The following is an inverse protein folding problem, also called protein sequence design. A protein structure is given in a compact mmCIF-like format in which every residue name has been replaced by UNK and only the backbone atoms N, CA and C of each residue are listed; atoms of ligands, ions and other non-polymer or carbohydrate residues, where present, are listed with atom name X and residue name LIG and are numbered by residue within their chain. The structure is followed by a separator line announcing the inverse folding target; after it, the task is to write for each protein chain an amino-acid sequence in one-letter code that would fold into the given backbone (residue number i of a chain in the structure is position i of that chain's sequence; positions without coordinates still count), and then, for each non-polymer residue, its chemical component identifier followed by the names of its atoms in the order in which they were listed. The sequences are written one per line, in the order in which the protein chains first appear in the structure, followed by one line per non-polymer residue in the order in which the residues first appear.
data_IF_044917523304
#
_entry.id   IF_044917523304
#
_cell.length_a   1.000
_cell.length_b   1.000
_cell.length_c   1.000
_cell.angle_alpha   90.00
_cell.angle_beta   90.00
_cell.angle_gamma   90.00
#
_symmetry.space_group_name_H-M   'P 1'
#
loop_
_entity.id
_entity.type
_entity.pdbx_description
1 polymer ?
#
# COMPACT_ATOMS: atom_id res chain seq x y z
N UNK A 1 24.20 28.52 -62.78
CA UNK A 1 23.60 27.38 -62.09
C UNK A 1 24.61 27.65 -60.86
N UNK A 2 24.13 27.18 -59.43
CA UNK A 2 24.67 27.24 -58.38
C UNK A 2 24.46 28.41 -57.28
N UNK A 3 23.45 28.72 -56.81
CA UNK A 3 23.13 29.33 -55.88
C UNK A 3 23.64 28.91 -54.18
N UNK A 4 24.67 29.54 -53.86
CA UNK A 4 24.68 29.18 -52.82
C UNK A 4 24.11 29.81 -51.48
N UNK A 5 23.71 29.46 -50.86
CA UNK A 5 22.67 29.99 -49.77
C UNK A 5 23.95 29.98 -48.57
N UNK A 6 23.94 31.37 -48.11
CA UNK A 6 24.43 31.41 -46.85
C UNK A 6 23.60 31.88 -45.88
N UNK A 7 23.18 30.64 -45.23
CA UNK A 7 22.60 30.79 -43.95
C UNK A 7 23.33 31.96 -42.89
N UNK A 8 22.48 32.72 -42.59
CA UNK A 8 22.41 33.74 -41.81
C UNK A 8 23.01 33.97 -40.56
N UNK A 9 23.94 34.13 -39.70
CA UNK A 9 23.28 34.51 -38.20
C UNK A 9 22.30 35.19 -37.60
N UNK A 10 21.64 34.33 -37.44
CA UNK A 10 20.13 34.92 -36.62
C UNK A 10 20.47 33.41 -35.48
N UNK A 11 20.47 33.86 -34.28
CA UNK A 11 20.06 32.55 -33.40
C UNK A 11 20.80 32.94 -32.14
N UNK A 12 20.57 33.79 -31.35
CA UNK A 12 21.12 33.87 -29.92
C UNK A 12 20.19 32.78 -29.41
N UNK A 13 20.66 31.68 -28.83
CA UNK A 13 19.53 31.02 -28.22
C UNK A 13 20.07 31.26 -26.84
N UNK A 14 18.97 31.96 -26.36
CA UNK A 14 18.77 32.10 -24.74
C UNK A 14 18.86 30.53 -24.61
N UNK A 15 20.12 30.77 -23.62
CA UNK A 15 20.03 29.29 -22.90
C UNK A 15 19.38 29.58 -21.52
N UNK A 16 18.42 28.46 -20.97
CA UNK A 16 17.65 28.78 -19.60
C UNK A 16 19.02 29.25 -19.23
N UNK A 17 18.53 30.86 -18.38
CA UNK A 17 19.39 30.75 -17.22
C UNK A 17 19.10 30.06 -15.88
N UNK A 18 20.15 29.99 -15.44
CA UNK A 18 20.32 29.34 -13.97
C UNK A 18 19.31 28.59 -13.23
N UNK A 19 18.20 28.53 -14.02
CA UNK A 19 16.83 27.44 -13.20
C UNK A 19 17.36 25.57 -13.14
N UNK A 20 18.43 25.72 -14.25
CA UNK A 20 18.63 23.36 -13.79
C UNK A 20 19.33 23.73 -12.39
N UNK A 21 19.73 24.74 -12.06
CA UNK A 21 20.39 24.05 -10.40
C UNK A 21 19.57 24.00 -8.98
N UNK A 22 18.48 23.57 -10.00
CA UNK A 22 17.45 22.97 -8.54
C UNK A 22 16.78 22.19 -9.75
N UNK A 23 17.21 20.78 -9.29
CA UNK A 23 16.94 19.63 -9.63
C UNK A 23 15.22 19.18 -8.55
N UNK A 24 13.92 19.95 -9.42
CA UNK A 24 12.47 19.89 -8.90
C UNK A 24 12.49 18.53 -7.78
N UNK A 25 13.00 17.81 -8.32
CA UNK A 25 12.99 16.18 -7.16
C UNK A 25 13.59 16.45 -5.78
N UNK A 26 14.40 17.53 -5.62
CA UNK A 26 15.40 17.51 -4.30
C UNK A 26 13.99 18.48 -3.49
N UNK A 27 13.95 19.66 -3.63
CA UNK A 27 12.47 20.93 -3.29
C UNK A 27 11.36 20.10 -2.70
N UNK A 28 10.69 18.90 -3.63
CA UNK A 28 9.31 18.83 -3.21
C UNK A 28 9.92 17.43 -2.53
N UNK A 29 11.12 16.96 -1.56
CA UNK A 29 11.62 15.84 -1.08
C UNK A 29 11.89 17.01 0.60
N UNK A 30 12.06 18.09 0.11
CA UNK A 30 12.61 18.95 1.39
C UNK A 30 11.02 19.44 2.38
N UNK A 31 10.17 19.91 0.96
CA UNK A 31 8.90 20.71 1.55
C UNK A 31 8.18 19.48 1.84
N UNK A 32 8.77 18.01 1.96
CA UNK A 32 7.57 17.28 2.94
C UNK A 32 8.26 16.84 4.52
N UNK A 33 9.52 17.22 4.55
CA UNK A 33 10.30 17.46 5.95
C UNK A 33 9.57 18.07 6.72
N UNK A 34 8.24 16.79 7.75
CA UNK A 34 7.98 17.70 8.58
C UNK A 34 8.34 18.06 9.66
N UNK A 35 8.52 18.91 10.07
CA UNK A 35 8.72 19.30 11.56
C UNK A 35 8.87 18.28 12.65
N UNK A 36 9.56 17.77 13.21
CA UNK A 36 9.71 16.59 14.07
C UNK A 36 9.02 17.66 15.20
N UNK A 37 9.30 19.03 15.94
CA UNK A 37 8.72 19.50 16.38
C UNK A 37 6.84 19.37 16.70
N UNK A 38 6.54 19.65 15.52
CA UNK A 38 4.63 19.43 15.12
C UNK A 38 4.36 17.82 15.23
N UNK A 39 5.11 17.18 15.08
CA UNK A 39 4.41 15.47 15.17
C UNK A 39 4.93 14.75 16.56
N UNK A 40 6.03 15.03 17.35
CA UNK A 40 6.36 14.87 18.66
C UNK A 40 4.99 14.78 19.58
N UNK A 41 4.96 14.11 20.67
CA UNK A 41 4.03 13.74 21.26
C UNK A 41 4.99 13.63 22.84
N UNK A 42 4.64 14.39 23.98
CA UNK A 42 5.12 14.76 24.97
C UNK A 42 5.51 13.16 25.89
N UNK A 43 6.33 12.85 26.44
CA UNK A 43 6.66 11.61 27.35
C UNK A 43 5.29 11.28 28.37
N UNK A 44 4.32 11.96 28.66
CA UNK A 44 3.03 11.93 29.18
C UNK A 44 1.75 11.94 28.18
N UNK A 45 1.77 11.91 27.43
CA UNK A 45 1.16 11.96 25.93
C UNK A 45 1.31 10.71 25.50
N UNK A 46 1.85 9.64 25.55
CA UNK A 46 2.25 8.19 24.70
C UNK A 46 0.73 7.32 25.03
N UNK A 47 0.11 7.49 25.73
CA UNK A 47 -1.07 6.49 25.90
C UNK A 47 -1.87 7.26 24.78
N UNK A 48 -2.59 8.50 24.25
CA UNK A 48 -2.85 9.41 23.39
C UNK A 48 -2.25 8.45 21.94
N UNK A 49 -1.43 7.60 22.16
CA UNK A 49 -0.66 7.52 20.52
C UNK A 49 -1.75 6.35 20.20
N UNK A 50 -2.59 6.74 18.88
CA UNK A 50 -3.55 5.99 17.84
C UNK A 50 -2.70 5.66 16.74
N UNK A 51 -3.52 5.00 15.70
CA UNK A 51 -3.16 4.43 14.38
C UNK A 51 -2.69 5.86 13.57
N UNK A 52 -2.82 6.89 13.97
CA UNK A 52 -2.95 8.32 12.76
C UNK A 52 -1.34 8.96 13.22
N UNK A 53 -1.47 8.98 14.46
CA UNK A 53 -0.14 9.38 14.99
C UNK A 53 1.10 8.15 14.61
N UNK A 54 0.86 7.21 14.38
CA UNK A 54 2.01 6.23 13.87
C UNK A 54 2.20 6.38 12.49
N UNK A 55 1.05 6.41 11.87
CA UNK A 55 1.11 6.70 10.50
C UNK A 55 1.96 7.91 10.32
N UNK A 56 1.56 8.92 10.68
CA UNK A 56 2.22 10.28 10.59
C UNK A 56 3.83 10.23 10.83
N UNK A 57 4.11 9.33 12.08
CA UNK A 57 6.31 9.23 11.80
C UNK A 57 6.39 8.43 11.03
N UNK A 58 5.91 6.85 11.04
CA UNK A 58 6.40 6.52 9.42
C UNK A 58 6.61 6.93 8.34
N UNK A 59 5.53 7.48 7.90
CA UNK A 59 6.29 8.22 7.06
C UNK A 59 7.15 9.59 6.70
N UNK A 60 7.00 10.47 8.08
CA UNK A 60 7.81 11.16 8.63
C UNK A 60 9.17 10.67 7.68
N UNK A 61 9.44 9.66 9.42
CA UNK A 61 10.22 8.78 8.78
C UNK A 61 11.31 8.33 7.59
N UNK A 62 10.20 7.09 6.95
CA UNK A 62 10.51 7.15 5.52
C UNK A 62 11.12 8.24 4.64
N UNK A 63 10.61 9.54 4.82
CA UNK A 63 10.89 10.69 4.05
C UNK A 63 12.32 10.77 4.55
N UNK A 64 12.16 11.35 5.91
CA UNK A 64 13.66 11.69 6.19
C UNK A 64 15.15 10.82 5.52
N UNK A 65 14.56 9.35 5.94
CA UNK A 65 15.73 8.29 5.48
C UNK A 65 15.81 8.39 4.16
N UNK A 66 14.71 8.96 3.16
CA UNK A 66 15.19 9.31 1.47
C UNK A 66 15.49 9.76 1.35
N UNK A 67 15.51 11.33 1.90
CA UNK A 67 16.46 12.57 1.98
C UNK A 67 17.44 12.68 2.29
N UNK A 68 18.15 11.54 3.28
CA UNK A 68 19.23 11.88 3.45
C UNK A 68 19.93 10.50 2.89
N UNK A 69 19.56 9.52 2.57
CA UNK A 69 19.71 8.75 1.66
C UNK A 69 20.61 9.41 0.38
N UNK A 70 19.46 10.01 -0.54
CA UNK A 70 19.81 10.83 -1.43
C UNK A 70 20.92 11.81 -1.41
N UNK A 71 20.81 12.68 -0.45
CA UNK A 71 22.07 13.83 -0.18
C UNK A 71 23.04 13.04 0.09
N UNK A 72 23.02 11.67 0.76
CA UNK A 72 24.64 11.26 0.82
C UNK A 72 25.44 10.20 -0.29
N UNK A 73 24.42 9.61 -1.04
CA UNK A 73 24.44 8.79 -1.90
C UNK A 73 24.35 7.50 -0.66
N UNK A 74 23.69 7.24 -0.09
CA UNK A 74 24.30 6.04 0.92
C UNK A 74 22.90 5.37 1.09
N UNK A 75 22.86 4.06 1.78
CA UNK A 75 21.58 3.38 2.18
C UNK A 75 21.77 3.51 3.86
N UNK A 76 20.40 4.06 4.58
CA UNK A 76 20.12 4.14 6.04
C UNK A 76 19.75 3.00 6.48
N UNK A 77 20.02 1.98 6.41
CA UNK A 77 20.04 0.55 7.46
C UNK A 77 19.90 0.39 8.48
N UNK A 78 19.99 0.78 9.38
CA UNK A 78 19.50 1.28 10.99
C UNK A 78 18.10 2.14 11.10
N UNK A 79 17.82 2.97 10.42
CA UNK A 79 16.68 3.70 9.81
C UNK A 79 15.55 2.75 9.40
N UNK A 80 16.03 1.94 8.01
CA UNK A 80 14.77 0.97 7.89
C UNK A 80 14.63 -0.21 8.30
N UNK A 81 15.27 -0.54 9.42
CA UNK A 81 15.26 -1.52 10.39
C UNK A 81 14.55 -1.33 11.34
N UNK A 82 14.48 0.02 11.86
CA UNK A 82 13.55 0.61 12.56
C UNK A 82 11.94 0.29 12.20
N UNK A 83 11.73 0.83 11.06
CA UNK A 83 10.87 0.98 10.04
C UNK A 83 9.94 -0.61 10.04
N UNK A 84 11.26 -1.42 9.77
CA UNK A 84 10.42 -2.89 9.65
C UNK A 84 9.88 -3.26 11.26
N UNK A 85 10.45 -2.47 12.29
CA UNK A 85 9.84 -3.05 13.49
C UNK A 85 8.48 -2.51 13.76
N UNK A 86 8.77 -1.45 13.39
CA UNK A 86 7.08 -0.53 13.96
C UNK A 86 6.54 -1.18 12.65
N UNK A 87 6.63 -1.29 11.33
CA UNK A 87 5.41 -1.85 10.35
C UNK A 87 5.40 -3.53 11.24
N UNK A 88 6.05 -4.13 11.44
CA UNK A 88 5.65 -5.68 12.69
C UNK A 88 4.38 -5.20 13.95
N UNK A 89 5.28 -3.94 14.70
CA UNK A 89 4.25 -3.72 15.69
C UNK A 89 2.49 -3.47 15.31
N UNK A 90 2.97 -2.32 14.05
CA UNK A 90 1.16 -1.95 13.68
C UNK A 90 0.74 -3.13 12.59
N UNK A 91 1.14 -4.15 12.34
CA UNK A 91 0.57 -5.58 11.56
C UNK A 91 -0.17 -6.12 13.15
N UNK A 92 0.64 -6.49 14.65
CA UNK A 92 -0.02 -7.13 15.55
C UNK A 92 -0.69 -6.05 16.32
N UNK A 93 -1.14 -4.65 16.42
CA UNK A 93 -1.59 -3.91 16.83
C UNK A 93 -3.37 -3.66 15.66
N UNK A 94 -3.14 -4.32 14.16
CA UNK A 94 -4.63 -4.36 13.38
C UNK A 94 -4.88 -5.56 12.99
N UNK A 95 -3.96 -6.88 13.85
CA UNK A 95 -4.44 -8.43 13.66
C UNK A 95 -4.64 -8.75 15.24
N UNK A 96 -4.80 -7.96 15.99
CA UNK A 96 -5.39 -8.43 17.42
C UNK A 96 -6.75 -8.11 17.57
N UNK A 97 -7.20 -9.16 18.57
CA UNK A 97 -9.10 -8.58 18.73
C UNK A 97 -9.28 -7.93 18.90
N UNK A 98 -9.78 -6.89 19.11
CA UNK A 98 -10.29 -5.49 19.01
C UNK A 98 -11.24 -5.80 20.42
N UNK A 99 -11.38 -6.74 21.39
CA UNK A 99 -11.07 -6.97 22.88
C UNK A 99 -9.85 -6.81 23.86
N UNK A 100 -9.06 -6.93 23.15
CA UNK A 100 -7.50 -6.89 23.49
C UNK A 100 -6.96 -5.15 23.23
N UNK A 101 -7.32 -4.27 23.80
CA UNK A 101 -7.40 -2.51 23.41
C UNK A 101 -6.01 -2.67 24.43
N UNK A 102 -5.56 -3.08 25.09
CA UNK A 102 -4.60 -2.75 26.02
C UNK A 102 -3.07 -3.34 24.92
N UNK A 103 -3.48 -4.34 24.71
CA UNK A 103 -2.13 -4.88 23.28
C UNK A 103 -2.05 -4.13 22.41
N UNK A 104 -3.43 -3.66 21.84
CA UNK A 104 -3.49 -2.75 20.53
C UNK A 104 -2.45 -1.10 20.60
N UNK A 105 -2.91 -0.79 22.14
CA UNK A 105 -2.55 0.52 22.34
C UNK A 105 -0.89 0.30 22.57
N UNK A 106 -0.52 -0.79 23.31
CA UNK A 106 1.19 -1.07 23.60
C UNK A 106 1.91 -1.65 22.07
N UNK A 107 1.39 -1.94 21.18
CA UNK A 107 1.86 -2.03 20.25
C UNK A 107 2.04 -0.87 19.27
N UNK A 108 1.14 0.32 19.37
CA UNK A 108 0.59 1.19 19.08
C UNK A 108 2.13 2.21 19.49
N UNK A 109 2.18 2.02 20.83
CA UNK A 109 3.15 2.68 21.29
C UNK A 109 4.59 2.32 20.64
N UNK A 110 4.64 1.20 21.02
CA UNK A 110 6.09 0.72 20.56
C UNK A 110 5.73 0.63 18.60
N UNK A 111 5.43 0.66 17.77
CA UNK A 111 5.20 1.39 16.87
C UNK A 111 5.73 2.65 16.39
N UNK A 112 5.40 3.58 17.42
CA UNK A 112 6.12 5.25 17.27
C UNK A 112 7.03 5.21 17.52
N UNK A 113 7.22 4.35 18.92
CA UNK A 113 8.87 4.47 19.66
C UNK A 113 10.07 4.23 18.63
N UNK A 114 9.83 3.24 17.57
CA UNK A 114 10.84 2.62 16.47
C UNK A 114 10.85 4.26 15.46
N UNK A 115 9.55 4.43 15.06
CA UNK A 115 9.47 5.62 14.19
C UNK A 115 10.60 6.96 14.53
N UNK A 116 10.23 6.88 15.48
CA UNK A 116 11.10 8.27 16.35
C UNK A 116 12.68 7.89 16.08
N UNK A 117 12.69 6.09 16.74
CA UNK A 117 14.50 6.32 16.89
C UNK A 117 14.72 6.23 15.14
N UNK A 118 13.75 5.61 14.38
CA UNK A 118 14.31 5.62 12.83
C UNK A 118 14.53 6.77 12.30
N UNK A 119 14.40 7.84 13.00
CA UNK A 119 13.89 9.45 12.44
C UNK A 119 15.45 10.04 13.22
N UNK A 120 15.75 9.67 14.38
CA UNK A 120 16.83 9.81 15.00
C UNK A 120 18.13 9.30 14.56
N UNK A 121 17.84 7.73 13.99
CA UNK A 121 19.28 7.29 13.75
C UNK A 121 19.43 7.65 12.30
N UNK A 122 18.56 8.25 11.45
CA UNK A 122 18.85 9.08 9.94
C UNK A 122 19.71 9.94 9.99
N UNK A 123 19.20 11.38 11.19
CA UNK A 123 19.94 12.63 11.61
C UNK A 123 21.51 12.07 12.03
N UNK A 124 21.45 11.06 12.48
CA UNK A 124 22.84 10.97 13.22
C UNK A 124 23.59 10.39 12.11
N UNK A 125 23.14 9.74 11.02
CA UNK A 125 24.18 9.23 10.13
C UNK A 125 24.60 10.42 9.59
N UNK A 126 23.57 11.29 9.15
CA UNK A 126 23.50 12.40 8.30
C UNK A 126 25.08 13.45 8.70
N UNK A 127 24.94 13.65 10.73
CA UNK A 127 26.14 13.98 11.38
C UNK A 127 27.19 13.24 11.23
N UNK A 128 27.04 12.21 10.89
CA UNK A 128 28.35 11.53 10.97
C UNK A 128 28.92 11.60 9.44
N UNK A 129 28.41 11.18 8.80
CA UNK A 129 28.18 11.07 7.02
C UNK A 129 29.04 12.15 6.64
N UNK A 130 28.60 13.48 6.50
CA UNK A 130 28.51 14.49 5.74
C UNK A 130 29.69 14.96 5.62
N UNK A 131 30.86 15.19 6.66
CA UNK A 131 32.52 15.76 6.74
C UNK A 131 33.14 14.68 5.63
N UNK A 132 32.74 14.12 5.83
CA UNK A 132 33.43 12.43 4.80
C UNK A 132 32.99 12.70 3.64
N UNK A 133 31.75 12.54 3.24
CA UNK A 133 31.18 12.77 2.14
C UNK A 133 31.33 14.10 1.22
N UNK A 134 31.25 15.08 1.80
CA UNK A 134 31.65 16.14 1.32
C UNK A 134 33.47 16.58 1.06
N UNK A 135 34.26 16.13 1.93
CA UNK A 135 35.53 15.93 1.55
C UNK A 135 35.90 15.14 0.72
N UNK A 136 35.40 14.15 0.12
CA UNK A 136 35.67 13.51 -1.27
C UNK A 136 34.92 14.19 -2.63
N UNK A 137 34.24 14.98 -2.44
CA UNK A 137 33.38 15.70 -4.22
C UNK A 137 33.96 17.29 -3.50
N UNK A 138 34.24 17.77 -2.38
CA UNK A 138 35.38 19.15 -2.80
C UNK A 138 36.20 19.12 -3.56
N UNK A 139 37.34 17.69 -3.85
CA UNK A 139 38.11 18.09 -3.98
C UNK A 139 37.94 18.33 -5.51
N UNK A 140 37.01 17.80 -6.41
CA UNK A 140 36.49 17.73 -7.58
C UNK A 140 35.92 19.23 -7.96
N UNK A 141 36.43 20.49 -7.36
CA UNK A 141 35.84 21.32 -7.81
C UNK A 141 37.08 22.23 -8.35
N UNK A 142 36.83 22.45 -9.59
CA UNK A 142 38.21 23.55 -10.10
C UNK A 142 38.65 24.77 -9.56
N UNK A 143 37.01 25.47 -9.69
CA UNK A 143 37.03 26.87 -9.20
C UNK A 143 37.57 27.31 -7.68
N UNK A 144 38.56 27.97 -7.53
CA UNK A 144 39.18 27.73 -6.01
C UNK A 144 37.97 29.01 -4.99
N UNK A 145 37.57 30.00 -5.80
CA UNK A 145 37.08 31.16 -4.90
C UNK A 145 35.37 30.10 -4.76
N UNK A 146 34.73 29.51 -5.83
CA UNK A 146 33.18 28.47 -5.01
C UNK A 146 33.77 27.18 -4.27
N UNK A 147 35.05 27.14 -4.74
CA UNK A 147 35.25 25.98 -3.45
C UNK A 147 35.71 26.51 -2.34
N UNK A 148 36.27 27.49 -2.44
CA UNK A 148 37.05 27.92 -1.28
C UNK A 148 35.24 28.67 -0.02
N UNK A 149 34.20 28.87 -0.97
CA UNK A 149 32.85 29.55 -0.33
C UNK A 149 32.06 28.37 0.28
N UNK A 150 32.12 27.31 -0.65
CA UNK A 150 31.53 25.64 -0.23
C UNK A 150 31.99 25.25 0.63
N UNK A 151 33.82 25.35 0.86
CA UNK A 151 34.13 24.93 2.30
C UNK A 151 34.01 25.36 3.60
N UNK A 152 33.63 26.92 3.41
CA UNK A 152 33.74 27.26 4.43
C UNK A 152 31.74 27.44 4.64
N UNK A 153 31.14 27.19 3.74
CA UNK A 153 29.41 26.73 4.60
C UNK A 153 29.36 25.78 4.98
N UNK A 154 30.20 24.73 4.18
CA UNK A 154 29.88 23.39 5.42
C UNK A 154 30.65 23.47 6.72
N UNK A 155 31.79 24.51 6.53
CA UNK A 155 32.28 23.99 8.05
C UNK A 155 31.37 25.10 8.94
N UNK A 156 31.04 26.25 8.83
CA UNK A 156 29.29 26.48 9.57
C UNK A 156 28.71 26.09 10.19
N UNK A 157 28.07 24.97 8.90
CA UNK A 157 27.09 23.90 9.05
C UNK A 157 27.74 22.88 10.01
N UNK A 158 28.80 22.35 9.90
CA UNK A 158 29.79 21.39 11.20
C UNK A 158 29.76 22.14 12.57
N UNK A 159 30.19 23.21 12.58
CA UNK A 159 30.35 24.22 14.09
C UNK A 159 28.68 24.55 14.84
N UNK A 160 27.63 25.02 13.94
CA UNK A 160 26.33 24.64 14.18
C UNK A 160 25.68 23.33 14.80
N UNK A 161 26.17 22.59 14.23
CA UNK A 161 25.75 21.04 14.61
C UNK A 161 26.30 20.97 16.34
N UNK A 162 27.62 21.21 16.14
CA UNK A 162 28.42 20.84 17.42
C UNK A 162 28.13 21.83 18.26
N UNK A 163 27.58 23.00 18.10
CA UNK A 163 27.47 24.16 19.50
C UNK A 163 25.93 23.57 19.95
N UNK A 164 25.40 23.39 18.96
CA UNK A 164 23.54 23.30 19.45
C UNK A 164 23.74 21.66 19.99
N UNK A 165 25.04 21.00 19.74
CA UNK A 165 24.96 19.84 20.39
C UNK A 165 25.45 19.82 22.09
N UNK A 166 25.76 20.95 22.58
CA UNK A 166 26.26 21.22 23.74
C UNK A 166 25.23 22.34 24.21
N UNK A 167 24.38 22.54 23.89
CA UNK A 167 23.54 23.72 24.08
C UNK A 167 21.68 23.66 24.14
N UNK A 168 21.34 22.32 23.81
CA UNK A 168 20.42 22.03 23.57
C UNK A 168 19.59 20.97 24.85
N UNK A 169 18.31 21.92 25.30
CA UNK A 169 18.21 21.16 25.98
C UNK A 169 17.51 20.04 26.06
N UNK A 170 16.68 19.87 25.24
CA UNK A 170 15.91 18.60 24.87
C UNK A 170 16.25 18.12 23.48
N UNK A 171 16.47 16.46 23.44
CA UNK A 171 16.90 15.89 22.55
C UNK A 171 15.84 16.19 21.06
N UNK A 172 14.56 16.75 21.35
CA UNK A 172 13.29 17.46 20.06
C UNK A 172 13.89 18.20 20.03
N UNK A 173 14.64 19.37 20.67
CA UNK A 173 15.25 20.30 19.91
C UNK A 173 16.07 19.93 19.44
N UNK A 174 17.25 19.34 19.67
CA UNK A 174 18.58 19.14 18.95
C UNK A 174 18.39 18.44 17.60
N UNK A 175 17.49 17.55 17.19
CA UNK A 175 16.76 16.69 16.30
C UNK A 175 16.29 17.98 15.51
N UNK A 176 15.03 18.87 15.83
CA UNK A 176 14.72 19.88 14.76
C UNK A 176 15.96 20.90 14.38
N UNK A 177 16.64 21.00 14.71
CA UNK A 177 17.77 21.86 14.70
C UNK A 177 18.71 21.36 13.73
N UNK A 178 18.98 19.99 13.52
CA UNK A 178 19.37 18.97 12.76
C UNK A 178 18.64 18.93 11.10
N UNK A 179 17.53 18.39 11.09
CA UNK A 179 17.07 19.00 10.22
C UNK A 179 17.26 20.16 9.64
N UNK A 180 16.92 21.17 10.43
CA UNK A 180 17.16 22.38 9.46
C UNK A 180 18.52 22.78 8.59
N UNK A 181 19.62 22.30 9.28
CA UNK A 181 20.93 21.94 8.90
C UNK A 181 21.03 21.09 7.65
N UNK A 182 20.12 19.88 7.53
CA UNK A 182 20.52 18.86 7.00
C UNK A 182 19.63 19.80 5.65
N UNK A 183 18.71 20.67 5.74
CA UNK A 183 18.14 21.33 4.39
C UNK A 183 19.63 22.04 3.99
N UNK A 184 19.89 22.97 4.80
CA UNK A 184 21.33 23.61 4.49
C UNK A 184 22.35 22.75 3.68
N UNK A 185 23.01 21.94 4.44
CA UNK A 185 23.37 20.57 3.23
C UNK A 185 23.42 20.10 2.14
N UNK A 186 22.06 19.99 2.10
CA UNK A 186 21.13 19.70 0.92
C UNK A 186 21.51 20.70 0.02
N UNK A 187 20.99 22.01 -0.27
CA UNK A 187 21.29 23.13 -0.86
C UNK A 187 22.47 23.16 -1.44
N UNK A 188 23.56 23.05 -0.67
CA UNK A 188 25.48 23.03 -0.64
C UNK A 188 25.79 21.60 -1.60
N UNK A 189 25.03 20.57 -1.20
CA UNK A 189 25.15 19.19 -2.22
C UNK A 189 24.99 19.37 -3.35
N UNK A 190 23.73 20.18 -3.68
CA UNK A 190 23.41 19.96 -5.14
C UNK A 190 24.20 21.00 -6.08
N UNK A 191 24.81 22.45 -5.31
CA UNK A 191 25.42 23.24 -5.93
C UNK A 191 27.10 22.63 -6.34
N UNK A 192 27.63 21.94 -5.64
CA UNK A 192 28.53 21.00 -5.52
C UNK A 192 28.37 19.92 -7.11
N UNK A 193 27.36 19.79 -6.63
CA UNK A 193 26.90 18.89 -7.97
C UNK A 193 27.15 19.08 -9.38
N UNK A 194 26.20 20.95 -9.69
CA UNK A 194 26.03 21.58 -10.30
C UNK A 194 27.77 21.86 -10.79
N UNK A 195 28.59 21.91 -10.04
CA UNK A 195 30.14 22.54 -10.18
C UNK A 195 30.89 21.45 -10.70
N UNK A 196 30.41 19.90 -10.24
CA UNK A 196 31.39 18.88 -10.52
C UNK A 196 30.76 17.57 -11.15
N UNK A 197 29.40 18.48 -12.03
CA UNK A 197 29.12 17.55 -13.22
C UNK A 197 29.63 17.80 -14.12
N UNK A 198 29.90 16.86 -15.15
CA UNK A 198 31.02 17.13 -16.22
C UNK A 198 30.15 18.11 -17.31
N UNK A 199 31.07 19.20 -17.82
CA UNK A 199 30.99 19.79 -18.90
C UNK A 199 30.36 19.29 -19.69
N UNK A 200 29.08 18.86 -20.23
CA UNK A 200 28.14 18.92 -21.73
C UNK A 200 28.87 17.78 -21.77
N UNK A 201 30.34 17.42 -22.34
CA UNK A 201 30.36 16.43 -23.66
C UNK A 201 29.88 14.93 -23.05
N UNK A 202 29.97 14.60 -21.97
CA UNK A 202 29.50 13.08 -22.06
C UNK A 202 27.93 12.98 -21.41
N UNK A 203 27.52 14.04 -20.94
CA UNK A 203 25.97 14.21 -20.73
C UNK A 203 25.36 14.09 -21.92
N UNK A 204 25.80 14.45 -23.24
CA UNK A 204 25.25 14.62 -24.59
C UNK A 204 25.14 13.46 -25.31
N UNK A 205 26.75 12.60 -24.95
CA UNK A 205 26.47 11.06 -25.44
C UNK A 205 25.65 10.03 -24.58
N UNK A 206 25.38 10.48 -23.32
CA UNK A 206 24.45 9.46 -22.67
C UNK A 206 22.78 9.79 -22.84
N UNK A 207 22.73 10.86 -22.99
CA UNK A 207 21.47 11.41 -23.56
C UNK A 207 20.99 11.18 -24.53
N UNK A 208 21.79 10.99 -26.10
CA UNK A 208 21.84 10.50 -27.09
C UNK A 208 20.76 9.10 -27.21
N UNK A 209 22.14 8.64 -26.27
CA UNK A 209 21.76 7.24 -26.11
C UNK A 209 20.75 6.93 -25.34
N UNK A 210 20.11 7.21 -23.92
CA UNK A 210 19.07 7.67 -23.34
C UNK A 210 17.69 7.65 -24.23
N UNK A 211 17.71 8.71 -25.15
CA UNK A 211 17.01 9.09 -26.54
C UNK A 211 16.46 8.10 -27.59
N UNK A 212 17.78 7.31 -27.85
CA UNK A 212 17.28 6.29 -28.37
C UNK A 212 16.94 5.23 -27.65
N UNK A 213 17.28 4.61 -26.61
CA UNK A 213 16.62 3.40 -25.74
C UNK A 213 14.99 4.03 -25.51
N UNK A 214 14.42 4.93 -25.40
CA UNK A 214 13.56 5.74 -25.40
C UNK A 214 12.41 5.29 -26.63
N UNK A 215 13.43 6.13 -27.39
CA UNK A 215 13.10 5.95 -28.56
C UNK A 215 12.16 3.82 -28.88
N UNK A 216 13.22 3.34 -28.26
CA UNK A 216 13.28 1.64 -28.94
C UNK A 216 12.18 1.08 -28.20
N UNK A 217 11.75 1.68 -26.45
CA UNK A 217 10.93 1.10 -25.22
C UNK A 217 9.84 1.61 -26.17
N UNK A 218 9.65 3.17 -26.83
CA UNK A 218 8.49 3.13 -26.53
C UNK A 218 7.80 2.22 -28.31
N UNK A 219 8.96 1.80 -29.25
CA UNK A 219 8.06 0.86 -30.12
C UNK A 219 7.70 -0.59 -29.76
N UNK A 220 8.59 -1.08 -28.65
CA UNK A 220 8.69 -2.10 -28.43
C UNK A 220 6.73 -2.12 -27.33
N UNK A 221 6.82 -1.00 -26.55
CA UNK A 221 5.61 -0.98 -25.68
C UNK A 221 4.58 -0.98 -26.84
N UNK A 222 4.48 -0.26 -27.92
CA UNK A 222 3.36 -0.19 -28.91
C UNK A 222 3.26 -1.34 -29.51
N UNK A 223 4.26 -2.25 -29.77
CA UNK A 223 4.32 -3.75 -30.33
C UNK A 223 3.52 -4.52 -29.40
N UNK A 224 3.64 -4.61 -28.27
CA UNK A 224 3.11 -5.61 -26.81
C UNK A 224 1.95 -5.04 -26.52
N UNK A 225 1.94 -3.65 -26.97
CA UNK A 225 0.34 -3.11 -27.17
C UNK A 225 -0.83 -3.47 -27.84
N UNK A 226 -0.13 -3.59 -29.27
CA UNK A 226 -0.71 -4.37 -30.00
C UNK A 226 -0.76 -5.64 -30.03
N UNK A 227 0.07 -6.42 -29.68
CA UNK A 227 -0.33 -7.90 -29.34
C UNK A 227 -1.17 -8.26 -28.36
N UNK A 228 -1.25 -7.30 -27.08
CA UNK A 228 -2.09 -7.71 -26.11
C UNK A 228 -4.03 -7.38 -26.74
N UNK A 229 -3.72 -6.40 -27.48
CA UNK A 229 -5.22 -5.88 -27.98
C UNK A 229 -5.68 -7.30 -29.12
N UNK A 230 -4.66 -7.85 -29.93
CA UNK A 230 -4.68 -9.04 -31.12
C UNK A 230 -5.50 -10.37 -30.00
N UNK A 231 -5.03 -10.47 -28.54
CA UNK A 231 -4.74 -11.27 -27.76
C UNK A 231 -6.47 -11.22 -27.26
N UNK A 232 -6.55 -9.73 -26.33
CA UNK A 232 -8.16 -9.32 -26.09
C UNK A 232 -9.47 -9.73 -27.40
N UNK A 233 -8.72 -9.28 -28.46
CA UNK A 233 -9.44 -9.80 -29.50
C UNK A 233 -10.14 -11.40 -29.43
N UNK A 234 -8.64 -12.03 -29.80
CA UNK A 234 -9.23 -13.42 -29.57
C UNK A 234 -10.21 -14.16 -28.26
N UNK A 235 -9.41 -13.54 -27.05
CA UNK A 235 -10.31 -13.93 -25.84
C UNK A 235 -12.10 -13.81 -26.04
N UNK A 236 -11.68 -11.96 -26.75
CA UNK A 236 -13.58 -11.75 -27.00
C UNK A 236 -13.97 -12.72 -28.12
N UNK A 237 -13.41 -12.75 -28.92
CA UNK A 237 -14.20 -14.12 -29.89
C UNK A 237 -14.40 -15.13 -29.54
N UNK A 238 -13.34 -16.04 -28.16
CA UNK A 238 -13.40 -17.03 -27.81
C UNK A 238 -14.61 -17.42 -27.22
N UNK A 239 -14.55 -16.30 -26.40
CA UNK A 239 -15.59 -16.30 -25.15
C UNK A 239 -17.31 -15.53 -26.01
N UNK A 240 -17.36 -14.88 -26.86
CA UNK A 240 -18.77 -15.25 -27.93
C UNK A 240 -19.13 -16.00 -28.58
N UNK A 241 -18.13 -17.30 -28.89
CA UNK A 241 -18.09 -18.56 -29.60
C UNK A 241 -18.77 -19.25 -28.08
N UNK A 242 -18.42 -19.47 -26.99
CA UNK A 242 -18.53 -20.48 -25.97
C UNK A 242 -19.82 -19.88 -24.73
N UNK A 243 -19.87 -18.39 -25.24
CA UNK A 243 -21.31 -18.00 -24.74
C UNK A 243 -22.51 -18.26 -25.91
N UNK A 244 -21.92 -18.20 -26.82
CA UNK A 244 -23.52 -18.92 -27.63
C UNK A 244 -23.54 -20.52 -27.33
N UNK A 245 -22.90 -21.07 -27.19
CA UNK A 245 -22.96 -22.67 -26.92
C UNK A 245 -23.56 -22.80 -25.88
N UNK A 246 -23.53 -22.01 -25.01
CA UNK A 246 -23.78 -22.42 -23.09
C UNK A 246 -25.24 -21.77 -23.18
N UNK A 247 -25.59 -20.23 -24.13
CA UNK A 247 -26.93 -19.95 -23.97
C UNK A 247 -27.75 -20.58 -24.65
N UNK A 248 -27.40 -21.22 -25.77
CA UNK A 248 -27.98 -22.14 -26.93
C UNK A 248 -28.47 -23.14 -25.84
N UNK A 249 -27.50 -24.03 -25.15
CA UNK A 249 -27.84 -25.46 -24.11
C UNK A 249 -28.56 -24.74 -23.38
N UNK A 250 -28.39 -24.13 -22.73
CA UNK A 250 -29.68 -23.37 -21.59
C UNK A 250 -31.27 -23.45 -21.68
N UNK A 251 -30.88 -22.89 -23.09
CA UNK A 251 -32.21 -22.23 -23.61
C UNK A 251 -33.41 -23.80 -24.19
N UNK A 252 -32.38 -24.48 -24.37
CA UNK A 252 -32.82 -25.88 -25.38
C UNK A 252 -33.21 -26.74 -23.86
N UNK A 253 -32.30 -26.65 -22.81
CA UNK A 253 -32.89 -27.84 -21.55
C UNK A 253 -34.24 -26.71 -21.19
N UNK A 254 -34.10 -25.93 -20.76
CA UNK A 254 -35.43 -25.21 -20.39
C UNK A 254 -36.83 -25.23 -20.78
N UNK A 255 -36.77 -25.04 -22.49
CA UNK A 255 -37.66 -25.82 -23.19
C UNK A 255 -37.93 -27.02 -23.29
N UNK A 256 -37.46 -28.38 -23.09
CA UNK A 256 -37.71 -29.39 -23.10
C UNK A 256 -38.13 -29.30 -21.69
N UNK A 257 -37.31 -28.73 -20.65
CA UNK A 257 -38.54 -29.41 -19.34
C UNK A 257 -39.81 -28.69 -19.28
N UNK A 258 -40.04 -27.46 -19.87
CA UNK A 258 -41.35 -26.81 -20.04
C UNK A 258 -42.28 -27.70 -20.37
N UNK A 259 -41.74 -27.81 -21.64
CA UNK A 259 -42.36 -28.71 -22.42
C UNK A 259 -42.99 -30.24 -21.81
N UNK A 260 -41.79 -30.81 -21.11
CA UNK A 260 -42.15 -32.43 -19.81
C UNK A 260 -43.23 -31.44 -19.36
N UNK A 261 -43.26 -30.67 -18.20
CA UNK A 261 -44.34 -30.17 -17.34
C UNK A 261 -45.35 -29.83 -18.09
N UNK A 262 -45.76 -29.31 -18.97
CA UNK A 262 -46.80 -28.82 -19.82
C UNK A 262 -47.41 -30.26 -20.15
N UNK A 263 -46.73 -31.41 -20.80
CA UNK A 263 -47.65 -32.64 -21.04
C UNK A 263 -47.81 -33.88 -19.65
N UNK A 264 -46.74 -33.51 -18.78
CA UNK A 264 -47.73 -34.17 -17.33
C UNK A 264 -48.24 -33.09 -16.76
N UNK A 265 -48.90 -31.86 -16.72
CA UNK A 265 -50.02 -31.02 -16.22
C UNK A 265 -50.79 -31.31 -17.37
N UNK A 266 -51.17 -31.55 -18.35
CA UNK A 266 -52.10 -31.85 -19.34
C UNK A 266 -52.82 -33.38 -18.91
N UNK A 267 -51.80 -34.30 -18.66
CA UNK A 267 -51.65 -35.49 -18.21
C UNK A 267 -52.62 -35.71 -17.22
N UNK A 268 -52.25 -35.09 -15.97
CA UNK A 268 -52.70 -34.61 -14.69
C UNK A 268 -54.47 -34.70 -14.88
N UNK A 269 -54.64 -33.30 -15.32
CA UNK A 269 -55.98 -32.97 -15.49
C UNK A 269 -57.15 -33.94 -16.65
N UNK A 270 -56.25 -34.57 -17.21
CA UNK A 270 -57.36 -35.37 -18.29
C UNK A 270 -57.38 -36.68 -16.86
N UNK A 271 -56.71 -37.32 -16.15
CA UNK A 271 -56.63 -38.23 -15.49
C UNK A 271 -57.61 -37.86 -14.27
N UNK A 272 -58.09 -36.95 -14.01
CA UNK A 272 -58.74 -36.35 -12.90
C UNK A 272 -60.38 -35.75 -13.14
N UNK A 273 -60.60 -35.69 -14.25
CA UNK A 273 -61.72 -34.71 -15.41
C UNK A 273 -62.39 -36.18 -15.64
N UNK A 274 -62.03 -37.72 -15.92
CA UNK A 274 -62.72 -38.99 -16.35
C UNK A 274 -62.95 -39.62 -15.16
N UNK A 275 -62.45 -39.43 -14.09
CA UNK A 275 -62.99 -40.23 -12.90
C UNK A 275 -64.09 -39.45 -12.10
N UNK A 276 -64.05 -38.25 -12.44
CA UNK A 276 -65.35 -37.32 -11.99
C UNK A 276 -66.84 -37.11 -12.87
N UNK A 277 -67.11 -37.85 -13.90
CA UNK A 277 -67.73 -38.21 -14.70
C UNK A 277 -68.50 -39.47 -14.38
N UNK A 278 -68.25 -40.32 -13.28
CA UNK A 278 -68.68 -41.56 -13.49
C UNK A 278 -69.92 -41.85 -11.41
N UNK A 279 -69.59 -40.71 -10.69
CA UNK A 279 -70.36 -40.51 -9.43
C UNK A 279 -71.58 -39.34 -9.71
N UNK A 280 -72.54 -39.50 -10.19
CA UNK A 280 -73.75 -38.71 -9.66
C UNK A 280 -74.91 -38.67 -10.60
N UNK A 281 -75.89 -39.94 -10.42
CA UNK A 281 -77.37 -40.00 -10.60
C UNK A 281 -77.77 -40.12 -9.02
N UNK A 282 -78.93 -39.16 -9.57
CA UNK A 282 -80.52 -39.13 -8.63
C UNK A 282 -80.50 -38.75 -7.38
N UNK A 283 -81.05 -37.33 -7.47
CA UNK A 283 -81.85 -36.63 -6.01
C UNK A 283 -82.61 -37.48 -5.73
N UNK A 284 -83.35 -36.81 -3.89
CA UNK A 284 -84.66 -36.83 -3.87
C UNK A 284 -84.89 -35.99 -2.78
N UNK A 285 -85.48 -34.84 -2.39
CA UNK A 285 -85.91 -33.94 -1.52
C UNK A 285 -87.22 -34.88 -0.16
N UNK A 286 -86.29 -35.16 0.91
CA UNK A 286 -87.48 -35.17 2.11
C UNK A 286 -86.84 -34.87 3.16
N UNK A 287 -88.05 -34.68 4.10
CA UNK A 287 -87.89 -34.79 6.00
C UNK A 287 -86.63 -33.79 6.58
N UNK A 288 -87.19 -33.11 7.26
CA UNK A 288 -87.00 -32.23 8.57
C UNK A 288 -86.34 -33.15 9.47
N UNK A 289 -85.75 -32.41 11.06
CA UNK A 289 -85.15 -32.32 11.52
C UNK A 289 -84.99 -33.71 12.57
N UNK A 290 -84.17 -33.84 13.03
CA UNK A 290 -84.46 -33.94 15.05
C UNK A 290 -82.36 -34.79 15.08
N UNK A 291 -82.07 -34.27 16.61
CA UNK A 291 -81.52 -34.90 17.76
C UNK A 291 -79.86 -35.13 17.49
N UNK A 292 -79.06 -33.90 18.17
CA UNK A 292 -78.99 -34.09 19.45
C UNK A 292 -77.20 -35.02 19.55
N UNK A 293 -76.15 -34.61 20.54
CA UNK A 293 -75.61 -34.96 21.49
C UNK A 293 -74.42 -36.06 21.21
N UNK A 294 -73.15 -35.63 21.58
CA UNK A 294 -73.11 -35.77 23.11
C UNK A 294 -71.48 -35.95 22.70
N UNK A 295 -70.73 -35.49 23.84
CA UNK A 295 -68.75 -35.13 24.05
C UNK A 295 -69.17 -36.72 25.11
N UNK A 296 -68.25 -37.35 25.65
CA UNK A 296 -66.80 -36.89 26.28
C UNK A 296 -65.29 -37.59 26.52
N UNK A 297 -64.70 -36.92 26.81
CA UNK A 297 -63.63 -37.17 27.66
C UNK A 297 -62.59 -38.48 27.38
N UNK A 298 -60.99 -37.99 27.53
CA UNK A 298 -59.18 -38.11 28.41
C UNK A 298 -60.00 -39.64 29.26
N UNK A 299 -58.91 -40.68 29.30
CA UNK A 299 -57.82 -39.54 29.60
C UNK A 299 -56.34 -40.49 29.75
N UNK A 300 -55.38 -40.27 30.26
CA UNK A 300 -53.97 -41.03 30.89
C UNK A 300 -53.50 -42.01 30.92
N UNK A 301 -52.10 -42.24 30.24
CA UNK A 301 -50.99 -43.06 31.33
C UNK A 301 -49.42 -42.17 30.54
N UNK A 302 -48.95 -41.73 31.45
CA UNK A 302 -47.80 -42.47 32.52
C UNK A 302 -46.80 -43.43 32.26
N UNK A 303 -45.83 -43.41 32.15
CA UNK A 303 -43.98 -43.88 32.73
C UNK A 303 -43.67 -44.78 31.84
N UNK A 304 -42.09 -44.73 31.62
CA UNK A 304 -41.51 -44.26 32.60
C UNK A 304 -39.63 -44.22 32.32
N UNK A 305 -38.48 -43.59 32.82
CA UNK A 305 -37.09 -44.65 33.10
C UNK A 305 -36.15 -45.25 32.15
N UNK A 306 -35.33 -44.58 31.47
CA UNK A 306 -33.98 -44.69 32.56
C UNK A 306 -32.60 -44.00 32.35
N UNK A 307 -31.78 -43.56 32.81
CA UNK A 307 -30.59 -42.45 32.41
C UNK A 307 -29.49 -43.95 32.08
N UNK A 308 -28.33 -43.30 31.11
CA UNK A 308 -27.20 -43.70 31.42
C UNK A 308 -26.36 -42.65 31.11
N UNK A 309 -25.59 -42.46 32.42
CA UNK A 309 -23.84 -41.36 32.10
C UNK A 309 -23.07 -42.51 31.60
N UNK A 310 -22.26 -41.77 30.94
CA UNK A 310 -20.77 -41.83 30.38
C UNK A 310 -19.90 -41.21 30.62
N UNK A 311 -19.02 -40.60 31.60
CA UNK A 311 -18.03 -39.74 31.61
C UNK A 311 -16.39 -40.04 30.90
N UNK A 312 -15.03 -39.33 30.72
CA UNK A 312 -14.20 -39.24 29.85
C UNK A 312 -13.01 -40.31 30.28
N UNK A 313 -12.03 -40.28 29.51
CA UNK A 313 -10.84 -41.09 29.54
C UNK A 313 -9.70 -40.50 29.11
N UNK A 314 -8.28 -40.45 29.14
CA UNK A 314 -7.65 -39.03 29.47
C UNK A 314 -6.19 -39.49 28.51
N UNK A 315 -5.27 -39.06 28.49
CA UNK A 315 -3.99 -39.06 27.94
C UNK A 315 -3.78 -38.56 26.46
N UNK A 316 -3.08 -37.68 26.87
CA UNK A 316 -1.72 -37.80 25.33
C UNK A 316 -0.47 -36.54 26.35
N UNK A 317 0.30 -37.39 26.20
CA UNK A 317 1.78 -37.10 27.14
C UNK A 317 2.27 -36.06 26.23
N UNK A 318 3.32 -35.17 27.28
CA UNK A 318 4.03 -34.12 27.18
C UNK A 318 5.23 -34.00 26.27
N UNK A 319 5.75 -32.77 25.51
CA UNK A 319 6.65 -32.59 24.69
C UNK A 319 7.39 -31.46 25.76
N UNK A 320 8.66 -31.77 26.55
CA UNK A 320 9.66 -31.13 26.99
C UNK A 320 10.25 -30.34 25.86
N UNK A 321 10.75 -29.09 25.75
CA UNK A 321 11.98 -28.63 24.67
C UNK A 321 13.29 -28.28 25.55
N UNK A 322 14.18 -28.92 25.38
CA UNK A 322 15.85 -28.44 25.90
C UNK A 322 16.10 -27.48 25.13
N UNK A 323 16.92 -26.89 25.53
CA UNK A 323 17.52 -24.76 25.28
C UNK A 323 19.18 -25.64 24.45
N UNK A 324 19.33 -25.34 23.54
CA UNK A 324 20.36 -25.55 22.48
C UNK A 324 21.41 -24.40 23.21
N UNK A 325 22.67 -24.27 22.77
CA UNK A 325 23.90 -23.98 23.21
C UNK A 325 24.46 -22.52 23.13
#
# INVERSE_FOLDING_TARGET
MGEGMRYAEDGAHDYPSEDFVHSRCHQADIDRLASIADINIAPGEEPNIDLKVVKDWYFATENLARVVSNTLQSIVPQTMNQLRYAGHHILKATTCSQSNKTEIQSNLIEAYKHCKRGYFDALDLFVYETNRIFQSRVADIDDPEKKQRIIQDLLDIIQNINAQRLSAETRIEYYSFLQEELVKAQTLFAEMNALTLPRVTALEMDLADALEDRERIETERNNYESENKKLVDKINRARAKTSNYLIVGLATVVATLALAIATLYQGYFTSKNIVAESSHTIKTDALSPLLNCTQPTEPKSENGHKKHSIAPHPDSEGFVSQPLP
#
